data_IF_526561327500
#
_entry.id   IF_526561327500
#
_cell.length_a   1.000
_cell.length_b   1.000
_cell.length_c   1.000
_cell.angle_alpha   90.00
_cell.angle_beta   90.00
_cell.angle_gamma   90.00
#
_symmetry.space_group_name_H-M   'P 1'
#
loop_
_entity.id
_entity.type
_entity.pdbx_description
1 polymer ?
#
# COMPACT_ATOMS: atom_id res chain seq x y z
N UNK A 1 -1.02 -12.07 -0.89
CA UNK A 1 0.03 -12.22 -1.97
C UNK A 1 -0.20 -12.24 -3.54
N UNK A 2 1.01 -11.58 -4.68
CA UNK A 2 0.98 -12.14 -5.78
C UNK A 2 2.09 -11.91 -6.25
N UNK A 3 2.74 -13.20 -7.31
CA UNK A 3 4.20 -13.48 -7.66
C UNK A 3 4.70 -14.62 -6.59
N UNK A 4 6.01 -14.01 -6.40
CA UNK A 4 7.12 -14.94 -5.75
C UNK A 4 6.97 -14.86 -4.01
N UNK A 5 7.11 -15.18 -3.13
CA UNK A 5 7.44 -15.29 -2.12
C UNK A 5 8.90 -15.42 -1.76
N UNK A 6 9.37 -13.94 -1.51
CA UNK A 6 11.04 -14.12 -1.12
C UNK A 6 10.76 -13.37 0.13
N UNK A 7 12.00 -12.92 0.69
CA UNK A 7 12.40 -12.28 1.86
C UNK A 7 13.11 -10.76 1.38
N UNK A 8 11.41 -9.51 2.01
CA UNK A 8 11.65 -8.04 1.42
C UNK A 8 12.19 -7.66 2.76
N UNK A 9 12.54 -6.44 1.89
CA UNK A 9 13.06 -5.52 3.79
C UNK A 9 12.77 -4.33 3.12
N UNK A 10 12.25 -3.64 4.68
CA UNK A 10 11.02 -3.00 4.92
C UNK A 10 11.65 -1.86 5.51
N UNK A 11 11.37 -0.60 5.20
CA UNK A 11 11.56 0.29 5.15
C UNK A 11 10.85 1.60 6.49
N UNK A 12 10.57 2.15 7.62
CA UNK A 12 9.19 2.36 8.06
C UNK A 12 10.20 3.69 8.25
N UNK A 13 9.35 5.27 7.57
CA UNK A 13 10.07 6.55 7.86
C UNK A 13 9.04 7.69 7.92
N UNK A 14 9.04 8.53 9.41
CA UNK A 14 8.37 9.12 9.56
C UNK A 14 7.94 10.42 8.60
N UNK A 15 6.65 10.57 8.55
CA UNK A 15 5.94 11.28 7.72
C UNK A 15 5.91 13.02 8.47
N UNK A 16 6.78 13.98 7.45
CA UNK A 16 6.72 15.34 8.05
C UNK A 16 5.54 16.19 7.54
N UNK A 17 4.73 16.15 6.77
CA UNK A 17 3.23 16.62 6.46
C UNK A 17 2.14 15.80 6.82
N UNK A 18 1.11 16.25 7.21
CA UNK A 18 -0.28 15.37 7.52
C UNK A 18 -0.82 14.82 6.70
N UNK A 19 -1.13 13.60 6.59
CA UNK A 19 -2.39 12.97 5.90
C UNK A 19 -3.81 13.25 6.27
N UNK A 20 -4.78 13.45 5.46
CA UNK A 20 -6.12 13.74 6.08
C UNK A 20 -7.11 12.69 5.45
N UNK A 21 -8.31 12.62 6.29
CA UNK A 21 -9.13 11.42 5.63
C UNK A 21 -10.08 11.65 5.14
N UNK A 22 -10.59 13.38 4.87
CA UNK A 22 -11.00 13.69 3.77
C UNK A 22 -10.93 14.20 2.24
N UNK A 23 -9.20 14.16 2.56
CA UNK A 23 -8.58 14.53 0.66
C UNK A 23 -8.19 13.65 0.12
N UNK A 24 -8.19 13.15 -1.30
CA UNK A 24 -7.97 11.90 -2.09
C UNK A 24 -6.39 12.29 -2.71
N UNK A 25 -6.19 11.41 -2.07
CA UNK A 25 -4.64 10.54 -2.74
C UNK A 25 -5.09 9.85 -4.11
N UNK A 26 -3.74 9.84 -4.62
CA UNK A 26 -3.44 8.81 -5.79
C UNK A 26 -1.87 7.73 -5.36
N UNK A 27 -2.39 7.12 -6.16
CA UNK A 27 -1.44 6.24 -6.75
C UNK A 27 0.69 7.22 -6.60
N UNK A 28 0.29 7.83 -7.36
CA UNK A 28 1.52 8.90 -7.17
C UNK A 28 1.60 9.87 -6.31
N UNK A 29 0.82 10.19 -5.63
CA UNK A 29 1.02 11.35 -4.34
C UNK A 29 1.96 10.73 -3.67
N UNK A 30 2.72 11.78 -3.11
CA UNK A 30 4.23 11.84 -2.23
C UNK A 30 3.93 13.14 -1.33
N UNK A 31 4.09 12.41 0.01
CA UNK A 31 3.62 13.08 1.42
C UNK A 31 5.74 12.87 1.64
N UNK A 32 6.26 13.98 2.15
CA UNK A 32 7.60 14.32 2.60
C UNK A 32 7.36 13.44 3.87
N UNK A 33 9.03 13.00 4.12
CA UNK A 33 9.28 12.03 5.08
C UNK A 33 10.69 12.37 5.67
N UNK A 34 10.86 11.67 6.70
CA UNK A 34 12.11 12.05 7.37
C UNK A 34 13.11 11.09 6.89
N UNK A 35 14.24 12.02 6.49
CA UNK A 35 15.77 10.86 6.41
C UNK A 35 15.67 9.55 7.07
N UNK A 36 15.11 9.47 8.43
CA UNK A 36 15.69 8.62 9.42
C UNK A 36 15.07 7.11 9.25
N UNK A 37 15.37 6.54 9.35
CA UNK A 37 14.82 4.78 9.01
C UNK A 37 14.10 4.19 10.37
N UNK A 38 13.08 4.25 10.71
CA UNK A 38 12.95 3.48 11.85
C UNK A 38 12.33 2.29 11.95
N UNK A 39 13.08 1.23 11.11
CA UNK A 39 12.78 0.01 11.30
C UNK A 39 14.09 -0.53 11.68
N UNK A 40 13.73 -1.45 12.67
CA UNK A 40 15.21 -2.50 13.48
C UNK A 40 15.30 -3.68 12.65
N UNK A 41 16.04 -3.79 12.04
CA UNK A 41 16.66 -4.61 11.53
C UNK A 41 16.64 -4.70 9.63
N UNK A 42 17.29 -5.51 9.27
CA UNK A 42 17.52 -4.88 7.52
C UNK A 42 16.53 -5.51 6.74
N UNK A 43 16.57 -7.23 7.41
CA UNK A 43 15.59 -8.13 6.40
C UNK A 43 14.36 -8.98 7.68
N UNK A 44 13.31 -8.74 7.14
CA UNK A 44 11.86 -9.43 7.59
C UNK A 44 11.10 -10.21 6.44
N UNK A 45 11.51 -11.48 7.00
CA UNK A 45 10.46 -12.37 5.76
C UNK A 45 9.14 -12.31 6.24
N UNK A 46 8.29 -12.16 5.17
CA UNK A 46 6.91 -12.61 5.76
C UNK A 46 6.78 -13.55 4.96
N UNK A 47 6.29 -14.97 4.62
CA UNK A 47 5.52 -16.05 4.58
C UNK A 47 4.12 -16.06 4.40
N UNK A 48 3.22 -15.51 3.69
CA UNK A 48 1.43 -15.23 4.09
C UNK A 48 0.90 -16.19 4.24
N UNK A 49 1.47 -17.53 3.81
CA UNK A 49 1.28 -18.95 3.90
C UNK A 49 0.96 -19.36 5.48
N UNK A 50 1.97 -18.92 6.13
CA UNK A 50 2.31 -19.09 7.71
C UNK A 50 1.66 -18.86 8.76
N UNK A 51 1.25 -18.93 9.74
CA UNK A 51 0.47 -18.21 10.80
C UNK A 51 1.70 -17.63 11.63
N UNK A 52 1.32 -16.57 11.53
CA UNK A 52 1.90 -15.45 12.62
C UNK A 52 1.86 -15.69 13.82
N UNK A 53 3.11 -15.16 14.86
CA UNK A 53 2.98 -14.92 16.08
C UNK A 53 2.86 -13.16 16.69
N UNK A 54 1.81 -13.17 17.30
CA UNK A 54 1.58 -11.85 17.63
C UNK A 54 1.61 -12.04 19.43
N UNK A 55 2.23 -10.94 20.38
CA UNK A 55 2.58 -10.64 21.48
C UNK A 55 2.56 -12.29 22.25
N UNK A 56 3.46 -13.00 21.46
CA UNK A 56 4.53 -14.46 21.64
C UNK A 56 3.34 -15.22 21.78
N UNK A 57 1.99 -15.37 20.99
CA UNK A 57 1.12 -16.09 20.67
C UNK A 57 1.17 -16.81 19.51
N UNK A 58 0.99 -18.23 18.50
CA UNK A 58 1.05 -18.32 17.73
C UNK A 58 -0.90 -17.81 17.16
N UNK A 59 -0.94 -17.07 16.17
CA UNK A 59 -2.38 -16.61 15.76
C UNK A 59 -2.60 -16.99 14.25
N UNK A 60 -3.37 -17.46 13.91
CA UNK A 60 -3.83 -18.40 12.98
C UNK A 60 -4.52 -17.10 11.48
N UNK A 61 -3.45 -16.21 11.79
CA UNK A 61 -3.09 -14.98 10.41
C UNK A 61 -1.54 -15.24 10.11
N UNK A 62 -1.45 -14.84 8.55
CA UNK A 62 -0.33 -14.11 8.20
C UNK A 62 -0.05 -12.82 9.06
N UNK A 63 0.97 -12.81 9.75
CA UNK A 63 1.93 -11.34 9.99
C UNK A 63 2.83 -10.92 10.23
N UNK A 64 2.66 -9.65 9.17
CA UNK A 64 4.17 -8.60 8.89
C UNK A 64 4.51 -7.83 10.16
N UNK A 65 5.23 -8.57 10.96
CA UNK A 65 5.74 -7.75 12.24
C UNK A 65 7.18 -7.37 11.69
N UNK A 66 7.13 -5.69 11.88
CA UNK A 66 8.78 -4.62 11.64
C UNK A 66 8.93 -4.13 13.10
N UNK A 67 10.26 -4.61 13.40
CA UNK A 67 10.57 -3.70 14.86
C UNK A 67 11.08 -2.45 14.44
N UNK A 68 10.47 -1.78 15.63
CA UNK A 68 10.87 -0.20 15.27
C UNK A 68 11.71 0.20 16.65
N UNK A 69 12.87 0.96 16.17
CA UNK A 69 14.18 1.51 16.96
C UNK A 69 13.53 2.57 17.78
N UNK A 70 13.58 1.40 18.79
CA UNK A 70 13.08 1.77 19.91
C UNK A 70 13.42 3.67 20.50
N UNK A 71 14.68 4.01 20.55
CA UNK A 71 15.04 5.51 20.62
C UNK A 71 14.96 6.23 19.53
N UNK A 72 14.70 5.46 18.33
CA UNK A 72 13.98 6.96 17.01
C UNK A 72 12.45 7.15 17.47
N UNK A 73 11.75 5.84 17.59
CA UNK A 73 9.82 5.93 17.63
C UNK A 73 9.61 6.14 18.65
N UNK A 74 9.90 5.14 19.93
CA UNK A 74 9.27 4.85 21.41
C UNK A 74 9.75 5.97 22.16
N UNK A 75 11.05 6.61 22.26
CA UNK A 75 11.64 7.73 23.22
C UNK A 75 11.16 9.03 23.27
N UNK A 76 11.11 9.60 21.94
CA UNK A 76 10.42 10.62 21.53
C UNK A 76 8.99 10.61 22.10
N UNK A 77 8.15 9.56 22.14
CA UNK A 77 6.54 9.78 22.24
C UNK A 77 6.92 9.19 23.92
N UNK A 78 7.26 9.04 24.45
CA UNK A 78 7.09 8.67 26.00
C UNK A 78 7.57 10.04 26.69
N UNK A 79 8.88 10.91 26.16
CA UNK A 79 9.42 12.14 26.14
C UNK A 79 8.46 13.44 26.34
N UNK A 80 7.11 13.13 25.48
CA UNK A 80 6.19 13.65 25.63
C UNK A 80 4.93 13.43 26.48
N UNK A 81 5.27 12.76 27.70
CA UNK A 81 4.56 12.51 28.99
C UNK A 81 3.91 13.58 29.37
N UNK A 82 2.85 13.81 29.79
CA UNK A 82 2.78 15.22 30.45
C UNK A 82 2.63 16.56 29.55
N UNK A 83 2.72 16.58 28.07
CA UNK A 83 2.48 17.63 27.56
C UNK A 83 0.82 17.55 27.33
N UNK A 84 0.27 18.65 27.45
CA UNK A 84 -1.32 19.04 27.71
C UNK A 84 -1.68 18.61 26.13
N UNK A 85 -1.13 18.57 25.04
CA UNK A 85 -1.22 18.91 23.77
C UNK A 85 -1.54 17.26 23.36
N UNK A 86 -1.21 16.55 24.06
CA UNK A 86 -1.37 14.89 24.04
C UNK A 86 -2.07 14.23 25.14
N UNK A 87 -2.68 15.10 25.99
CA UNK A 87 -3.41 14.84 27.24
C UNK A 87 -5.07 14.46 26.66
N UNK A 88 -5.12 14.27 25.73
CA UNK A 88 -6.73 13.79 25.21
C UNK A 88 -7.71 14.90 25.06
N UNK A 89 -7.41 16.05 25.72
CA UNK A 89 -8.89 17.11 26.03
C UNK A 89 -8.86 17.95 25.45
N UNK A 90 -7.91 18.39 24.11
CA UNK A 90 -8.02 19.20 23.19
C UNK A 90 -8.23 18.42 21.64
N UNK A 91 -9.37 17.48 21.85
CA UNK A 91 -9.69 16.40 20.54
C UNK A 91 -8.97 15.44 20.27
N UNK A 92 -9.29 14.95 19.32
CA UNK A 92 -8.97 14.01 18.75
C UNK A 92 -7.52 14.27 17.90
N UNK A 93 -7.02 15.45 17.91
CA UNK A 93 -5.79 15.67 16.77
C UNK A 93 -4.35 16.39 17.96
N UNK A 94 -4.41 16.08 19.09
CA UNK A 94 -3.72 16.74 19.44
C UNK A 94 -2.08 15.79 19.48
N UNK A 95 -2.31 13.96 19.07
CA UNK A 95 -1.55 13.35 18.68
C UNK A 95 -0.77 13.55 17.51
N UNK A 96 -1.51 13.79 16.57
CA UNK A 96 -1.63 14.00 14.88
C UNK A 96 -1.00 15.23 14.70
N UNK A 97 -1.23 16.10 15.55
CA UNK A 97 -0.64 18.02 14.98
C UNK A 97 0.85 17.40 15.28
N UNK A 98 1.20 16.58 16.22
CA UNK A 98 2.78 16.42 16.78
C UNK A 98 3.36 15.25 16.00
N UNK A 99 2.69 14.15 15.73
CA UNK A 99 3.12 12.96 14.72
C UNK A 99 2.56 12.75 14.01
N UNK A 100 2.67 13.17 12.54
CA UNK A 100 1.91 13.04 11.30
C UNK A 100 1.29 11.97 10.77
N UNK A 101 2.42 10.09 11.13
CA UNK A 101 1.85 8.95 10.60
C UNK A 101 3.51 8.26 9.99
N UNK A 102 3.43 7.31 9.89
CA UNK A 102 4.22 6.23 8.97
C UNK A 102 4.23 5.92 7.51
N UNK A 103 5.24 5.84 7.19
CA UNK A 103 5.27 5.51 5.59
C UNK A 103 6.43 4.36 5.88
N UNK A 104 5.75 3.11 5.14
CA UNK A 104 6.18 1.72 5.13
C UNK A 104 6.91 1.84 4.17
N UNK A 105 7.87 1.19 3.05
CA UNK A 105 8.03 1.42 2.11
C UNK A 105 8.88 -0.53 1.85
N UNK A 106 8.79 -1.22 0.88
CA UNK A 106 9.88 -2.26 0.18
C UNK A 106 10.83 -1.65 -0.81
N UNK A 107 11.71 -1.28 -0.27
CA UNK A 107 13.06 -1.38 -1.15
C UNK A 107 12.70 -1.66 -2.43
N UNK A 108 13.83 -1.15 -3.99
CA UNK A 108 13.56 -2.01 -4.14
C UNK A 108 13.76 -3.68 -4.59
N UNK A 109 13.62 -4.52 -4.73
CA UNK A 109 14.19 -5.91 -4.89
C UNK A 109 14.24 -6.25 -6.10
N UNK A 110 14.97 -7.08 -6.53
CA UNK A 110 15.03 -7.89 -8.19
C UNK A 110 14.42 -9.15 -8.31
N UNK A 111 13.57 -9.48 -7.24
CA UNK A 111 12.68 -10.65 -6.98
C UNK A 111 11.74 -10.35 -5.95
N UNK A 112 10.46 -10.42 -6.19
CA UNK A 112 9.46 -10.07 -5.29
C UNK A 112 7.90 -10.60 -5.44
N UNK A 113 7.23 -10.68 -4.74
CA UNK A 113 5.89 -10.75 -4.32
C UNK A 113 4.92 -9.40 -4.22
N UNK A 114 3.64 -9.08 -4.29
CA UNK A 114 3.02 -8.57 -3.81
C UNK A 114 2.16 -8.88 -2.44
N UNK A 115 2.57 -8.42 -1.58
CA UNK A 115 1.51 -8.54 -0.19
C UNK A 115 0.24 -7.35 -0.49
N UNK A 116 -0.69 -7.87 0.14
CA UNK A 116 -1.76 -7.32 0.19
C UNK A 116 -1.93 -7.31 1.95
N UNK A 117 -2.18 -6.04 3.06
CA UNK A 117 -2.11 -5.57 3.68
C UNK A 117 -3.21 -5.19 4.77
N UNK A 118 -4.23 -6.10 5.30
CA UNK A 118 -5.30 -5.61 5.68
C UNK A 118 -4.87 -4.65 7.01
N UNK A 119 -4.93 -3.12 6.69
CA UNK A 119 -4.85 -2.31 7.49
C UNK A 119 -6.05 -2.05 8.50
N UNK A 120 -7.37 -2.64 8.57
CA UNK A 120 -8.11 -2.23 9.19
C UNK A 120 -8.19 -3.91 10.26
N UNK A 121 -7.62 -4.64 9.87
CA UNK A 121 -7.56 -6.15 10.97
C UNK A 121 -7.31 -5.15 12.32
N UNK A 122 -7.55 -6.25 12.69
CA UNK A 122 -7.61 -6.25 14.45
C UNK A 122 -6.09 -6.89 15.18
N UNK A 123 -5.71 -7.05 14.28
CA UNK A 123 -3.84 -7.55 14.58
C UNK A 123 -3.31 -5.82 13.82
N UNK A 124 -3.68 -5.30 13.03
CA UNK A 124 -2.75 -4.24 12.70
C UNK A 124 -2.76 -3.21 13.74
N UNK A 125 -2.02 -2.80 14.40
CA UNK A 125 -1.45 -2.19 15.21
C UNK A 125 0.27 -1.72 15.25
N UNK A 126 0.51 -0.75 15.83
CA UNK A 126 1.82 -0.39 16.24
C UNK A 126 1.60 -0.75 18.24
N UNK A 127 2.66 -1.94 18.47
CA UNK A 127 2.62 -2.13 19.86
C UNK A 127 4.02 -1.52 19.80
N UNK A 128 3.86 -1.01 21.56
CA UNK A 128 4.79 -0.42 22.48
C UNK A 128 5.30 -0.96 23.67
N UNK A 129 6.36 -1.70 24.01
CA UNK A 129 6.25 -2.24 25.42
C UNK A 129 7.17 -1.73 26.34
N UNK A 130 6.77 -0.59 27.24
CA UNK A 130 7.65 -0.05 28.11
C UNK A 130 7.25 -0.43 29.44
N UNK A 131 8.21 0.26 30.47
CA UNK A 131 8.20 -0.23 31.99
C UNK A 131 7.94 1.10 32.62
N UNK A 132 7.56 1.54 33.66
CA UNK A 132 7.14 2.11 34.19
C UNK A 132 7.99 2.13 36.00
N UNK A 133 9.06 3.05 35.80
CA UNK A 133 10.28 3.10 36.62
C UNK A 133 9.86 4.43 37.71
N UNK A 134 9.05 4.78 38.17
CA UNK A 134 8.02 5.93 38.79
C UNK A 134 8.10 5.19 40.33
N UNK A 135 8.41 4.16 40.90
CA UNK A 135 7.67 3.25 41.78
C UNK A 135 9.04 3.01 42.21
N UNK A 136 8.24 2.72 43.86
CA UNK A 136 9.51 2.29 45.24
C UNK A 136 9.65 0.52 44.61
N UNK A 137 9.17 0.33 43.99
CA UNK A 137 9.16 -1.42 44.09
C UNK A 137 10.60 -1.38 42.76
N UNK A 138 11.37 -2.39 43.30
CA UNK A 138 12.19 -3.07 42.41
C UNK A 138 11.53 -4.51 41.25
N UNK A 139 10.61 -4.79 41.24
CA UNK A 139 9.92 -5.00 39.87
C UNK A 139 8.97 -4.57 39.52
N UNK A 140 9.00 -4.07 37.97
CA UNK A 140 8.71 -3.17 37.28
C UNK A 140 8.43 -4.30 36.20
N UNK A 141 6.77 -4.23 36.22
CA UNK A 141 6.18 -5.14 35.00
C UNK A 141 6.17 -4.19 33.74
N UNK A 142 6.33 -5.14 32.94
CA UNK A 142 5.95 -4.50 31.45
C UNK A 142 4.67 -4.29 30.88
N UNK A 143 4.37 -2.97 30.59
CA UNK A 143 3.00 -2.20 30.38
C UNK A 143 3.17 -2.25 28.78
N UNK A 144 2.06 -2.61 27.87
CA UNK A 144 1.91 -2.34 26.54
C UNK A 144 1.10 -1.67 26.39
N UNK A 145 1.27 -0.53 25.08
CA UNK A 145 0.63 0.50 24.74
C UNK A 145 0.33 0.49 23.38
N UNK A 146 -1.80 0.06 22.54
CA UNK A 146 -1.48 -0.09 20.86
C UNK A 146 -1.64 1.16 20.51
N UNK A 147 -1.20 1.29 19.05
CA UNK A 147 -2.03 2.34 18.41
C UNK A 147 -2.47 1.92 17.74
N UNK A 148 -3.65 1.70 17.56
CA UNK A 148 -4.66 0.83 16.74
C UNK A 148 -5.16 1.29 15.18
N UNK A 149 -5.01 1.22 14.21
CA UNK A 149 -5.32 1.70 12.99
C UNK A 149 -6.66 1.26 12.63
N UNK A 150 -7.75 2.22 12.64
CA UNK A 150 -9.08 1.85 12.04
C UNK A 150 -9.36 2.78 11.30
N UNK A 151 -10.66 2.74 11.04
CA UNK A 151 -11.60 3.79 9.71
C UNK A 151 -11.35 5.05 9.52
N UNK A 152 -10.95 6.04 11.16
CA UNK A 152 -10.65 7.65 11.43
C UNK A 152 -9.58 7.61 10.66
N UNK A 153 -8.64 6.36 10.68
CA UNK A 153 -6.78 6.83 10.23
C UNK A 153 -6.95 6.93 8.85
N UNK A 154 -6.52 8.21 8.46
CA UNK A 154 -6.05 8.42 6.88
C UNK A 154 -5.18 7.51 6.64
N UNK A 155 -5.21 6.99 5.29
CA UNK A 155 -3.77 6.05 4.67
C UNK A 155 -4.34 6.01 3.41
N UNK A 156 -2.91 5.80 2.51
CA UNK A 156 -3.29 5.69 0.97
C UNK A 156 -1.86 4.82 0.51
N UNK A 157 -2.00 3.95 -0.72
CA UNK A 157 -1.18 3.24 -1.39
C UNK A 157 -0.38 4.22 -2.42
N UNK A 158 1.18 4.23 -2.04
CA UNK A 158 1.81 4.86 -3.29
C UNK A 158 2.15 3.75 -4.42
N UNK A 159 2.30 3.42 -5.85
CA UNK A 159 2.74 2.73 -6.31
C UNK A 159 3.60 3.31 -7.56
N UNK A 160 4.99 2.82 -7.11
CA UNK A 160 5.97 3.29 -9.13
C UNK A 160 6.27 1.82 -9.43
N UNK A 161 5.82 2.39 -10.73
CA UNK A 161 6.25 1.13 -11.80
C UNK A 161 7.46 1.39 -12.63
N UNK A 162 8.39 0.60 -12.84
CA UNK A 162 9.52 0.90 -13.52
C UNK A 162 9.41 0.19 -14.66
N UNK A 163 9.06 0.72 -16.08
CA UNK A 163 9.30 -0.58 -17.32
C UNK A 163 10.51 -0.34 -18.12
N UNK A 164 11.58 -0.10 -17.49
CA UNK A 164 12.48 0.34 -18.53
C UNK A 164 13.49 -1.10 -18.81
N UNK A 165 13.69 -0.70 -19.90
CA UNK A 165 13.88 -2.45 -20.56
C UNK A 165 13.12 -3.71 -20.65
N UNK A 166 11.89 -3.38 -20.33
CA UNK A 166 10.80 -4.06 -20.91
C UNK A 166 9.90 -4.09 -22.02
N UNK A 167 9.34 -4.99 -22.29
CA UNK A 167 8.41 -5.11 -23.25
C UNK A 167 7.11 -4.22 -23.61
N UNK A 168 6.70 -3.68 -22.16
CA UNK A 168 5.52 -3.12 -21.66
C UNK A 168 6.39 -1.13 -21.86
N UNK A 169 7.57 -1.13 -21.71
CA UNK A 169 8.35 0.27 -22.59
C UNK A 169 7.90 0.40 -24.05
N UNK A 170 8.54 -0.77 -24.27
CA UNK A 170 8.49 -0.73 -26.03
C UNK A 170 7.04 0.16 -26.63
N UNK A 171 5.95 -0.53 -25.97
CA UNK A 171 4.44 -0.87 -25.90
C UNK A 171 3.84 0.42 -25.69
N UNK A 172 4.54 0.80 -24.82
CA UNK A 172 4.11 2.35 -24.56
C UNK A 172 4.16 3.59 -25.47
N UNK A 173 5.45 3.02 -26.19
CA UNK A 173 6.22 3.86 -26.52
C UNK A 173 5.92 3.77 -28.36
N UNK A 174 5.05 3.09 -28.50
CA UNK A 174 4.87 2.59 -30.01
C UNK A 174 3.19 3.12 -30.13
N UNK A 175 2.50 3.86 -31.16
CA UNK A 175 1.38 4.42 -31.55
C UNK A 175 0.61 3.06 -31.81
N UNK A 176 0.74 1.96 -32.68
CA UNK A 176 0.03 0.89 -32.84
C UNK A 176 0.77 -0.69 -32.32
N UNK A 177 0.15 -1.60 -31.48
CA UNK A 177 0.73 -2.36 -31.47
C UNK A 177 -0.26 -3.64 -31.44
N UNK A 178 0.11 -4.75 -31.66
CA UNK A 178 -1.03 -6.25 -31.25
C UNK A 178 -0.83 -6.50 -30.47
N UNK A 179 -0.06 -6.04 -29.26
CA UNK A 179 -0.16 -6.65 -27.88
C UNK A 179 -0.15 -5.58 -27.02
N UNK A 180 -1.48 -5.92 -25.86
CA UNK A 180 -2.01 -5.05 -25.27
C UNK A 180 -1.35 -5.35 -23.97
N UNK A 181 -0.78 -4.10 -23.07
CA UNK A 181 -0.27 -4.64 -21.88
C UNK A 181 -1.65 -3.88 -20.74
N UNK A 182 -2.31 -4.70 -20.04
CA UNK A 182 -2.73 -3.65 -18.73
C UNK A 182 -2.03 -4.10 -17.16
N UNK A 183 -2.10 -3.25 -16.60
CA UNK A 183 -1.64 -3.57 -15.57
C UNK A 183 -2.41 -2.59 -14.37
N UNK A 184 -3.07 -3.16 -13.10
CA UNK A 184 -3.38 -2.97 -11.68
C UNK A 184 -2.56 -1.45 -11.20
N UNK A 185 -3.20 -1.06 -10.02
CA UNK A 185 -2.12 0.08 -9.38
C UNK A 185 -1.80 1.32 -10.05
N UNK A 186 -2.48 1.96 -11.11
CA UNK A 186 -2.23 2.88 -11.14
C UNK A 186 -1.07 2.60 -12.68
N UNK A 187 -0.92 1.71 -13.01
CA UNK A 187 0.08 1.13 -14.55
C UNK A 187 -0.55 1.03 -15.68
N UNK A 188 -0.38 -0.30 -16.44
CA UNK A 188 -0.83 0.54 -17.86
C UNK A 188 -2.21 0.21 -18.33
N UNK A 189 -2.79 0.87 -18.87
CA UNK A 189 -4.24 0.86 -19.82
C UNK A 189 -4.00 0.87 -21.26
N UNK A 190 -4.64 -0.36 -21.74
CA UNK A 190 -5.02 -0.42 -22.74
C UNK A 190 -5.84 0.22 -23.69
N UNK A 191 -5.74 1.16 -24.52
CA UNK A 191 -6.85 1.61 -25.84
C UNK A 191 -6.74 1.06 -27.10
N UNK A 192 -8.31 0.34 -26.96
CA UNK A 192 -8.78 -0.54 -28.16
C UNK A 192 -9.55 1.09 -29.42
N UNK A 193 -9.13 1.01 -30.17
CA UNK A 193 -9.80 2.06 -31.30
C UNK A 193 -10.03 1.06 -32.40
N UNK A 194 -11.34 1.29 -32.14
CA UNK A 194 -12.24 0.52 -33.58
C UNK A 194 -12.86 1.62 -34.91
N UNK A 195 -11.72 0.95 -35.89
CA UNK A 195 -11.68 2.36 -37.45
C UNK A 195 -13.15 1.89 -37.61
N UNK A 196 -13.64 2.98 -38.32
CA UNK A 196 -14.99 2.84 -38.96
C UNK A 196 -16.43 2.39 -38.25
N UNK A 197 -15.96 2.65 -36.95
CA UNK A 197 -17.86 2.42 -35.67
C UNK A 197 -18.26 3.39 -36.00
N UNK A 198 -17.80 4.88 -36.47
CA UNK A 198 -18.59 5.93 -36.86
C UNK A 198 -19.35 5.95 -37.81
N UNK A 199 -19.14 4.94 -38.94
CA UNK A 199 -19.72 4.94 -40.37
C UNK A 199 -21.30 4.32 -39.76
N UNK A 200 -21.26 3.35 -39.07
CA UNK A 200 -22.29 2.62 -38.45
C UNK A 200 -23.21 3.79 -37.64
N UNK A 201 -23.01 4.81 -37.26
CA UNK A 201 -23.82 5.80 -36.38
C UNK A 201 -24.94 6.34 -37.65
N UNK A 202 -24.22 6.52 -38.86
CA UNK A 202 -25.20 6.72 -39.90
C UNK A 202 -25.65 6.39 -40.62
N UNK A 203 -26.13 5.08 -40.23
CA UNK A 203 -26.43 3.58 -41.32
C UNK A 203 -27.74 3.61 -40.28
N UNK A 204 -29.16 3.11 -40.76
CA UNK A 204 -30.43 2.99 -40.18
C UNK A 204 -30.10 1.80 -39.76
N UNK A 205 -29.41 0.66 -39.15
CA UNK A 205 -29.22 -0.51 -39.14
C UNK A 205 -29.44 -0.68 -37.19
N UNK A 206 -30.15 -2.06 -37.05
CA UNK A 206 -30.31 -2.39 -35.81
C UNK A 206 -29.24 -3.41 -35.09
N UNK A 207 -28.39 -3.09 -34.30
CA UNK A 207 -26.87 -4.39 -33.56
C UNK A 207 -28.38 -4.86 -32.97
N UNK A 208 -28.16 -6.40 -32.89
CA UNK A 208 -28.14 -7.61 -32.34
C UNK A 208 -27.43 -7.93 -31.15
N UNK A 209 -26.24 -7.83 -31.38
CA UNK A 209 -24.80 -8.07 -30.80
C UNK A 209 -23.67 -7.55 -31.08
N UNK A 210 -22.78 -7.31 -30.27
CA UNK A 210 -21.63 -6.58 -29.59
C UNK A 210 -20.57 -7.39 -29.17
N UNK A 211 -19.69 -7.74 -29.09
CA UNK A 211 -19.01 -8.89 -28.79
C UNK A 211 -17.77 -8.02 -29.13
N UNK A 212 -16.41 -8.13 -27.96
CA UNK A 212 -14.72 -8.11 -27.74
C UNK A 212 -14.33 -9.07 -27.27
N UNK A 213 -13.87 -9.84 -28.07
CA UNK A 213 -13.20 -10.60 -28.01
C UNK A 213 -11.48 -10.84 -27.65
N UNK A 214 -10.72 -10.72 -26.21
CA UNK A 214 -9.18 -9.92 -26.18
C UNK A 214 -8.94 -11.49 -25.61
N UNK A 215 -8.46 -12.37 -26.43
CA UNK A 215 -7.18 -13.55 -26.04
C UNK A 215 -6.16 -13.10 -25.44
N UNK A 216 -6.03 -14.06 -24.18
CA UNK A 216 -4.93 -13.83 -23.18
C UNK A 216 -3.69 -14.82 -23.80
N UNK A 217 -2.18 -13.98 -23.87
CA UNK A 217 -1.15 -15.08 -23.89
C UNK A 217 -1.25 -16.16 -22.53
N UNK A 218 -0.92 -17.04 -23.13
CA UNK A 218 -1.22 -18.07 -22.37
C UNK A 218 0.48 -18.07 -21.32
N UNK A 219 0.15 -17.74 -20.14
CA UNK A 219 1.53 -17.73 -19.23
C UNK A 219 1.54 -18.99 -18.45
N UNK A 220 1.66 -20.10 -18.92
CA UNK A 220 2.34 -21.76 -18.23
C UNK A 220 2.74 -21.34 -16.35
N UNK A 221 2.91 -19.85 -16.29
CA UNK A 221 3.16 -19.89 -14.59
C UNK A 221 1.88 -19.72 -13.60
N UNK A 222 2.20 -20.35 -12.66
CA UNK A 222 0.92 -20.65 -11.54
C UNK A 222 1.11 -19.46 -11.36
N UNK A 223 2.25 -18.98 -11.29
CA UNK A 223 2.52 -17.50 -9.60
C UNK A 223 1.76 -16.26 -10.04
N UNK A 224 1.48 -16.26 -11.62
CA UNK A 224 1.11 -15.32 -11.80
C UNK A 224 0.04 -15.07 -12.86
N UNK A 225 -0.91 -15.69 -12.22
CA UNK A 225 -2.57 -15.50 -12.51
C UNK A 225 -2.72 -14.47 -13.15
N UNK A 226 -3.48 -15.02 -14.57
CA UNK A 226 -4.41 -13.61 -15.00
C UNK A 226 -5.75 -13.08 -13.81
N UNK A 227 -5.81 -11.32 -14.70
CA UNK A 227 -7.34 -10.91 -13.72
C UNK A 227 -8.17 -11.55 -13.88
N UNK A 228 -9.61 -11.97 -12.82
CA UNK A 228 -10.56 -12.80 -13.05
C UNK A 228 -11.35 -11.36 -14.01
N UNK A 229 -11.15 -10.25 -13.67
CA UNK A 229 -11.92 -9.41 -14.56
C UNK A 229 -11.37 -7.95 -14.94
N UNK A 230 -11.89 -7.47 -16.12
CA UNK A 230 -11.30 -6.39 -16.76
C UNK A 230 -12.48 -5.65 -16.91
N UNK A 231 -12.05 -4.00 -16.92
CA UNK A 231 -13.14 -3.07 -16.71
C UNK A 231 -12.83 -2.43 -18.18
N UNK A 232 -13.89 -2.21 -18.96
CA UNK A 232 -14.00 -1.33 -20.06
C UNK A 232 -14.61 -0.08 -19.71
N UNK A 233 -14.33 1.01 -19.92
CA UNK A 233 -14.29 2.18 -19.83
C UNK A 233 -14.21 2.99 -21.35
N UNK A 234 -15.49 4.07 -21.25
CA UNK A 234 -15.11 5.06 -22.54
C UNK A 234 -14.41 6.52 -21.87
N UNK A 235 -13.81 6.77 -22.50
CA UNK A 235 -12.87 8.08 -22.62
C UNK A 235 -14.16 8.82 -22.84
N UNK A 236 -13.87 9.71 -21.71
CA UNK A 236 -15.12 11.06 -21.88
C UNK A 236 -14.19 12.19 -23.01
N UNK A 237 -15.09 12.62 -23.54
CA UNK A 237 -15.02 13.64 -25.05
C UNK A 237 -14.48 14.75 -24.33
N UNK A 238 -12.85 15.56 -24.38
CA UNK A 238 -12.25 16.46 -24.01
C UNK A 238 -11.66 16.58 -22.66
N UNK A 239 -11.56 15.33 -22.07
CA UNK A 239 -10.40 14.82 -21.10
C UNK A 239 -9.98 13.76 -21.03
N UNK A 240 -8.81 14.10 -20.40
CA UNK A 240 -8.23 12.61 -20.26
C UNK A 240 -8.86 11.36 -18.68
N UNK A 241 -9.51 12.10 -18.49
CA UNK A 241 -10.33 11.50 -17.12
C UNK A 241 -11.21 10.52 -18.19
N UNK A 242 -11.22 8.81 -17.56
CA UNK A 242 -12.25 7.22 -18.28
C UNK A 242 -13.40 7.15 -16.71
#
# INVERSE_FOLDING_TARGET
YYGDIHPQTFRVEQLTDPIYTDSSYFNNSIVPVSTTDLSFGNTIYSNPLLPGYFAGQSVNKAILSIPLDPNNFALPIINQSGNPTLDGNDGDDGFLSWYYGLKISSPSNTNGGLYYIDMTDSYSRIRMYYRDTTGATTDHDTLDFDFNINANCAYYHHVEHDYSNTAVEVAINQNENNQLYIQSLGGVNGQLYIPGLDSLRTRNIMINKAEVILPFEDYSYDEYLAPLNLFLSRKKENSDEF
#
